data_IF_059317628231
#
_entry.id   IF_059317628231
#
_cell.length_a   1.000
_cell.length_b   1.000
_cell.length_c   1.000
_cell.angle_alpha   90.00
_cell.angle_beta   90.00
_cell.angle_gamma   90.00
#
_symmetry.space_group_name_H-M   'P 1'
#
loop_
_entity.id
_entity.type
_entity.pdbx_description
1 polymer ?
#
# COMPACT_ATOMS: atom_id res chain seq x y z
N UNK A 1 -15.90 -22.95 59.52
CA UNK A 1 -16.38 -22.50 58.24
C UNK A 1 -17.09 -21.05 58.19
N UNK A 2 -16.37 -19.74 58.19
CA UNK A 2 -16.90 -18.77 58.47
C UNK A 2 -17.41 -17.99 56.90
N UNK A 3 -18.69 -17.70 57.17
CA UNK A 3 -19.45 -17.20 55.86
C UNK A 3 -18.64 -15.38 55.90
N UNK A 4 -17.98 -15.45 54.47
CA UNK A 4 -17.60 -13.93 54.56
C UNK A 4 -18.64 -13.29 53.69
N UNK A 5 -19.16 -12.08 54.45
CA UNK A 5 -20.16 -11.27 53.68
C UNK A 5 -19.80 -10.61 52.05
N UNK A 6 -21.34 -10.46 51.18
CA UNK A 6 -20.82 -10.29 50.26
C UNK A 6 -20.59 -8.57 50.34
N UNK A 7 -19.70 -8.38 48.96
CA UNK A 7 -19.34 -7.32 48.79
C UNK A 7 -20.34 -6.13 48.60
N UNK A 8 -19.92 -4.99 49.10
CA UNK A 8 -20.52 -3.60 48.99
C UNK A 8 -20.87 -3.71 47.47
N UNK A 9 -22.25 -2.87 47.19
CA UNK A 9 -22.76 -2.85 45.44
C UNK A 9 -21.71 -1.68 45.45
N UNK A 10 -21.25 -1.49 44.52
CA UNK A 10 -20.67 -0.85 43.16
C UNK A 10 -21.49 0.07 42.80
N UNK A 11 -20.46 1.70 43.04
CA UNK A 11 -21.46 2.83 43.21
C UNK A 11 -21.62 3.26 41.53
N UNK A 12 -22.40 3.41 41.60
CA UNK A 12 -22.97 4.10 40.41
C UNK A 12 -22.34 4.82 39.09
N UNK A 13 -21.40 4.38 38.21
CA UNK A 13 -21.07 5.23 37.37
C UNK A 13 -22.00 6.37 36.80
N UNK A 14 -21.31 7.32 37.28
CA UNK A 14 -21.76 8.86 36.94
C UNK A 14 -21.69 9.23 35.87
N UNK A 15 -22.58 9.12 35.32
CA UNK A 15 -22.87 9.34 33.86
C UNK A 15 -22.38 10.54 33.31
N UNK A 16 -22.10 11.60 33.91
CA UNK A 16 -21.97 12.85 33.50
C UNK A 16 -20.57 13.18 33.36
N UNK A 17 -19.43 11.93 33.94
CA UNK A 17 -17.96 12.42 33.49
C UNK A 17 -17.21 11.55 32.36
N UNK A 18 -17.76 11.58 31.17
CA UNK A 18 -17.06 10.98 30.15
C UNK A 18 -16.44 12.86 29.49
N UNK A 19 -15.52 13.10 30.64
CA UNK A 19 -14.65 14.09 29.87
C UNK A 19 -13.85 13.68 28.84
N UNK A 20 -14.13 13.52 27.58
CA UNK A 20 -13.04 12.92 26.46
C UNK A 20 -12.67 14.80 26.31
N UNK A 21 -11.76 14.89 26.89
CA UNK A 21 -11.34 15.73 26.32
C UNK A 21 -10.38 15.16 25.01
N UNK A 22 -10.80 16.27 24.21
CA UNK A 22 -10.17 15.76 22.69
C UNK A 22 -8.96 15.34 22.95
N UNK A 23 -8.12 14.66 22.96
CA UNK A 23 -6.82 14.50 22.63
C UNK A 23 -6.11 14.83 21.71
N UNK A 24 -5.82 16.56 21.67
CA UNK A 24 -4.95 16.57 20.35
C UNK A 24 -3.21 16.63 20.60
N UNK A 25 -2.57 15.36 20.04
CA UNK A 25 -1.43 15.34 20.46
C UNK A 25 -0.84 16.95 19.80
N UNK A 26 0.62 17.07 20.36
CA UNK A 26 1.61 18.23 19.88
C UNK A 26 1.79 18.00 18.63
N UNK A 27 1.81 19.01 17.65
CA UNK A 27 2.36 19.17 16.48
C UNK A 27 3.95 18.94 15.86
N UNK A 28 4.16 18.09 15.16
CA UNK A 28 5.36 17.25 14.92
C UNK A 28 6.11 18.95 14.90
N UNK A 29 7.68 18.96 15.56
CA UNK A 29 8.38 19.92 14.56
C UNK A 29 8.35 19.82 12.87
N UNK A 30 8.47 20.57 12.77
CA UNK A 30 8.45 20.90 10.65
C UNK A 30 9.75 19.96 10.58
N UNK A 31 9.68 19.34 9.70
CA UNK A 31 10.31 18.13 9.01
C UNK A 31 11.63 19.07 8.21
N UNK A 32 12.85 19.57 8.95
CA UNK A 32 13.42 20.87 7.32
C UNK A 32 13.78 19.85 6.23
N UNK A 33 12.83 19.78 5.61
CA UNK A 33 12.82 19.30 4.10
C UNK A 33 13.84 20.26 3.22
N UNK A 34 15.01 19.83 2.91
CA UNK A 34 15.82 21.21 1.71
C UNK A 34 14.93 21.25 1.00
N UNK A 35 14.76 22.87 0.45
CA UNK A 35 13.92 23.71 -0.59
C UNK A 35 14.53 23.36 -1.86
N UNK A 36 14.95 22.29 -2.07
CA UNK A 36 15.35 21.58 -3.15
C UNK A 36 14.66 20.20 -3.49
N UNK A 37 14.39 19.54 -2.01
CA UNK A 37 13.21 18.25 -2.38
C UNK A 37 11.69 18.91 -2.10
N UNK A 38 11.28 17.79 -3.13
CA UNK A 38 9.54 17.67 -3.25
C UNK A 38 9.17 16.39 -2.37
N UNK A 39 8.39 16.36 -1.49
CA UNK A 39 8.56 15.07 -0.79
C UNK A 39 6.64 14.74 -1.02
N UNK A 40 6.47 13.14 -1.89
CA UNK A 40 5.79 12.90 -1.96
C UNK A 40 4.67 11.64 -1.26
N UNK A 41 3.61 11.55 -0.64
CA UNK A 41 3.13 10.30 -0.35
C UNK A 41 2.21 9.78 -0.87
N UNK A 42 1.95 8.75 -0.97
CA UNK A 42 1.08 7.84 -1.60
C UNK A 42 0.15 7.34 -0.58
N UNK A 43 -0.81 7.62 -0.50
CA UNK A 43 -1.79 6.51 -0.17
C UNK A 43 -2.77 6.10 -1.01
N UNK A 44 -3.07 4.84 -0.85
CA UNK A 44 -3.93 3.68 -1.68
C UNK A 44 -5.18 2.97 -1.29
N UNK A 45 -6.36 3.22 -1.45
CA UNK A 45 -7.44 2.53 -1.01
C UNK A 45 -7.34 0.74 -1.12
N UNK A 46 -7.86 -0.35 -0.85
CA UNK A 46 -7.82 -1.18 -0.85
C UNK A 46 -9.39 -1.26 -1.77
N UNK A 47 -9.33 -2.09 -3.18
CA UNK A 47 -10.24 -2.81 -3.42
C UNK A 47 -9.70 -3.83 -4.90
N UNK A 48 -10.43 -4.89 -4.46
CA UNK A 48 -9.91 -6.13 -4.91
C UNK A 48 -9.73 -6.16 -6.64
N UNK A 49 -11.14 -5.69 -6.99
CA UNK A 49 -11.28 -5.33 -8.89
C UNK A 49 -10.91 -4.18 -8.64
N UNK A 50 -10.58 -2.95 -8.40
CA UNK A 50 -9.44 -1.50 -8.45
C UNK A 50 -8.04 -2.08 -8.66
N UNK A 51 -7.51 -2.97 -7.95
CA UNK A 51 -5.97 -3.39 -7.99
C UNK A 51 -5.15 -3.02 -9.59
N UNK A 52 -5.87 -3.53 -10.06
CA UNK A 52 -5.67 -3.32 -11.87
C UNK A 52 -5.20 -1.87 -11.94
N UNK A 53 -6.27 -1.37 -11.54
CA UNK A 53 -6.19 0.18 -12.01
C UNK A 53 -5.23 0.91 -11.23
N UNK A 54 -5.07 0.68 -10.11
CA UNK A 54 -4.08 1.12 -9.33
C UNK A 54 -2.69 0.57 -9.63
N UNK A 55 -2.18 -0.52 -10.17
CA UNK A 55 -1.20 -0.96 -10.79
C UNK A 55 -1.25 -0.39 -11.64
N UNK A 56 -2.00 0.00 -12.91
CA UNK A 56 -1.58 1.30 -13.89
C UNK A 56 -1.17 2.91 -13.64
N UNK A 57 -1.88 3.13 -12.79
CA UNK A 57 -1.41 4.29 -11.78
C UNK A 57 -0.06 4.69 -11.36
N UNK A 58 0.59 3.52 -10.81
CA UNK A 58 2.03 3.17 -10.33
C UNK A 58 2.58 3.09 -11.50
N UNK A 59 2.88 2.08 -12.67
CA UNK A 59 3.49 2.23 -13.32
C UNK A 59 3.51 3.24 -14.49
N UNK A 60 2.27 4.41 -14.93
CA UNK A 60 2.52 5.50 -15.26
C UNK A 60 3.18 6.46 -14.15
N UNK A 61 3.35 6.48 -13.29
CA UNK A 61 3.94 7.31 -12.13
C UNK A 61 5.32 7.12 -11.99
N UNK A 62 5.50 5.90 -12.16
CA UNK A 62 7.27 5.51 -11.95
C UNK A 62 7.59 5.56 -13.28
N UNK A 63 7.34 5.62 -14.13
CA UNK A 63 7.73 6.16 -15.36
C UNK A 63 7.84 7.49 -16.27
N UNK A 64 6.46 8.22 -15.41
CA UNK A 64 6.87 10.10 -15.56
C UNK A 64 7.90 10.59 -14.76
N UNK A 65 8.51 9.86 -13.60
CA UNK A 65 9.30 10.31 -12.81
C UNK A 65 10.44 9.88 -13.32
N UNK A 66 10.64 8.86 -14.09
CA UNK A 66 11.78 8.21 -14.43
C UNK A 66 11.91 9.34 -16.06
N UNK A 67 10.95 9.55 -16.57
CA UNK A 67 11.27 9.97 -17.77
C UNK A 67 11.51 11.65 -17.46
N UNK A 68 11.40 12.31 -16.23
CA UNK A 68 11.54 13.67 -15.91
C UNK A 68 12.64 13.69 -15.48
N UNK A 69 13.15 12.81 -14.49
CA UNK A 69 14.88 12.55 -14.23
C UNK A 69 15.67 12.61 -15.07
N UNK A 70 15.41 12.12 -16.16
CA UNK A 70 16.31 12.03 -17.42
C UNK A 70 16.44 13.59 -18.19
N UNK A 71 15.24 13.79 -18.16
CA UNK A 71 14.76 15.33 -18.85
C UNK A 71 15.50 16.36 -18.00
N UNK A 72 15.71 16.04 -16.74
CA UNK A 72 16.47 17.24 -15.69
C UNK A 72 17.67 17.28 -16.13
N UNK A 73 18.73 16.04 -16.67
CA UNK A 73 20.07 15.87 -16.52
C UNK A 73 20.24 16.17 -18.62
N UNK A 74 19.54 16.55 -18.86
CA UNK A 74 20.03 17.21 -20.50
C UNK A 74 19.86 18.60 -20.69
N UNK A 75 20.96 18.80 -21.29
CA UNK A 75 22.00 20.36 -21.47
C UNK A 75 20.80 20.87 -22.22
N UNK A 76 20.38 22.55 -21.68
CA UNK A 76 19.63 23.57 -21.96
C UNK A 76 17.56 23.11 -21.03
N UNK A 77 17.84 21.85 -20.25
CA UNK A 77 16.28 21.97 -19.29
C UNK A 77 15.87 23.41 -18.41
N UNK A 78 14.78 23.96 -19.00
CA UNK A 78 14.46 24.89 -18.07
C UNK A 78 13.42 24.76 -17.44
N UNK A 79 12.85 23.64 -17.44
CA UNK A 79 11.88 22.91 -16.17
C UNK A 79 12.31 23.07 -14.60
N UNK A 80 11.39 22.72 -14.02
CA UNK A 80 11.95 22.56 -12.79
C UNK A 80 12.97 21.51 -11.63
N UNK A 81 13.88 21.75 -11.15
CA UNK A 81 15.04 21.32 -10.95
C UNK A 81 15.11 20.42 -9.58
N UNK A 82 13.74 20.35 -8.93
CA UNK A 82 13.81 20.25 -7.77
C UNK A 82 13.58 17.95 -7.73
N UNK A 83 14.04 17.63 -6.54
CA UNK A 83 14.59 16.21 -6.54
C UNK A 83 13.15 15.92 -5.86
N UNK A 84 12.17 14.49 -6.69
CA UNK A 84 10.87 14.27 -6.36
C UNK A 84 11.26 13.35 -5.46
N UNK A 85 10.99 12.83 -4.13
CA UNK A 85 10.80 11.78 -3.30
C UNK A 85 9.69 11.23 -3.09
N UNK A 86 9.39 9.81 -3.31
CA UNK A 86 8.85 9.15 -3.08
C UNK A 86 8.90 8.85 -1.18
N UNK A 87 8.40 9.78 0.04
CA UNK A 87 8.41 9.38 1.13
C UNK A 87 7.97 8.38 1.72
N UNK A 88 6.52 8.31 1.53
CA UNK A 88 5.38 7.30 1.98
C UNK A 88 5.08 6.97 0.95
N UNK A 89 4.50 5.42 0.15
CA UNK A 89 4.09 4.35 0.44
C UNK A 89 3.00 3.62 0.97
N UNK A 90 1.79 3.82 1.50
CA UNK A 90 0.68 2.99 2.12
C UNK A 90 -0.11 2.84 1.39
N UNK A 91 -1.04 1.67 1.76
CA UNK A 91 -1.87 1.15 1.60
C UNK A 91 -2.60 -0.10 1.92
N UNK A 92 -3.98 -0.37 1.79
CA UNK A 92 -4.84 -1.36 2.45
C UNK A 92 -4.99 -2.00 1.48
N UNK A 93 -5.68 -3.62 1.74
CA UNK A 93 -5.33 -5.01 0.38
C UNK A 93 -4.94 -4.97 -0.98
N UNK A 94 -5.14 -4.66 -2.15
CA UNK A 94 -5.13 -4.21 -3.84
C UNK A 94 -4.16 -2.82 -3.56
N UNK A 95 -4.16 -2.35 -2.86
CA UNK A 95 -3.09 -1.17 -2.69
C UNK A 95 -2.20 -1.38 -2.31
N UNK A 96 -2.04 -2.32 -0.84
CA UNK A 96 -0.96 -2.89 -0.10
C UNK A 96 0.11 -3.63 -1.20
N UNK A 97 -0.21 -4.45 -1.49
CA UNK A 97 -0.32 -5.38 -2.31
C UNK A 97 0.59 -4.56 -3.60
N UNK A 98 -0.10 -3.34 -4.37
CA UNK A 98 0.49 -2.27 -5.35
C UNK A 98 1.52 -1.58 -4.67
N UNK A 99 1.60 -1.12 -3.43
CA UNK A 99 2.55 -0.54 -2.66
C UNK A 99 4.16 -1.82 -2.26
N UNK A 100 3.82 -2.86 -2.10
CA UNK A 100 4.67 -3.91 -1.98
C UNK A 100 5.12 -4.31 -3.42
N UNK A 101 4.71 -4.44 -4.45
CA UNK A 101 5.26 -4.33 -5.64
C UNK A 101 6.10 -3.50 -6.02
N UNK A 102 5.64 -1.70 -6.06
CA UNK A 102 6.33 -0.72 -5.74
C UNK A 102 8.24 -0.75 -5.06
N UNK A 103 7.64 -0.71 -3.83
CA UNK A 103 9.09 -0.99 -2.65
C UNK A 103 9.56 -2.40 -3.53
N UNK A 104 9.28 -2.90 -3.89
CA UNK A 104 10.25 -4.60 -4.48
C UNK A 104 11.06 -3.58 -5.92
N UNK A 105 10.35 -3.17 -6.05
CA UNK A 105 10.69 -3.06 -7.81
C UNK A 105 11.41 -1.59 -8.08
N UNK A 106 11.42 -0.32 -7.59
CA UNK A 106 11.60 0.66 -7.45
C UNK A 106 13.35 0.90 -8.03
N UNK A 107 13.90 0.13 -7.47
CA UNK A 107 15.89 -0.51 -7.84
C UNK A 107 15.78 -0.83 -9.47
N UNK A 108 14.92 -1.30 -9.61
CA UNK A 108 15.04 -2.00 -11.04
C UNK A 108 13.92 -1.11 -12.05
N UNK A 109 14.53 -1.44 -13.27
CA UNK A 109 14.05 -0.70 -14.30
C UNK A 109 13.13 -1.86 -15.43
N UNK A 110 11.69 -1.72 -15.30
CA UNK A 110 10.89 -2.44 -16.16
C UNK A 110 10.25 -1.64 -17.01
N UNK A 111 9.38 -2.80 -18.03
CA UNK A 111 9.20 -1.92 -19.17
C UNK A 111 7.82 -1.59 -18.86
N UNK A 112 7.06 -0.66 -19.42
CA UNK A 112 6.23 0.27 -19.06
C UNK A 112 4.86 -0.26 -19.93
N UNK A 113 3.51 -0.19 -19.60
CA UNK A 113 2.77 -0.94 -20.44
C UNK A 113 1.80 0.47 -20.73
N UNK A 114 1.29 0.45 -22.27
CA UNK A 114 0.84 1.49 -22.99
C UNK A 114 -0.87 1.03 -23.60
N UNK A 115 -1.65 1.87 -23.25
CA UNK A 115 -2.82 1.49 -23.54
C UNK A 115 -3.05 0.71 -25.03
N UNK A 116 -3.59 -0.66 -25.26
CA UNK A 116 -3.54 -1.29 -26.07
C UNK A 116 -2.24 -2.41 -26.31
N UNK A 117 -1.62 -2.59 -25.41
CA UNK A 117 -0.64 -3.94 -25.34
C UNK A 117 -1.27 -4.49 -24.58
N UNK A 118 -1.40 -5.47 -25.62
CA UNK A 118 -1.66 -6.70 -24.46
C UNK A 118 -1.50 -8.15 -25.32
N UNK A 119 -0.26 -8.76 -24.29
CA UNK A 119 0.44 -10.25 -24.59
C UNK A 119 1.11 -10.46 -22.97
N UNK A 120 1.09 -11.72 -22.65
CA UNK A 120 1.85 -12.38 -22.21
C UNK A 120 2.74 -11.85 -20.80
N UNK A 121 3.73 -12.56 -20.68
CA UNK A 121 4.58 -12.00 -19.30
C UNK A 121 5.26 -10.56 -20.15
N UNK A 122 4.99 -9.38 -19.39
CA UNK A 122 5.21 -8.27 -20.28
C UNK A 122 6.73 -7.38 -19.27
N UNK A 123 7.61 -8.40 -18.71
CA UNK A 123 8.20 -8.25 -17.26
C UNK A 123 7.94 -6.31 -16.68
N UNK A 124 6.83 -6.59 -16.76
CA UNK A 124 6.21 -5.32 -15.72
C UNK A 124 5.25 -5.65 -14.58
N UNK A 125 5.93 -5.50 -13.22
CA UNK A 125 6.12 -6.38 -12.22
C UNK A 125 4.30 -5.98 -11.67
N UNK A 126 3.66 -4.72 -11.93
CA UNK A 126 2.24 -4.79 -11.79
C UNK A 126 1.45 -5.28 -12.68
N UNK A 127 1.60 -5.25 -13.86
CA UNK A 127 0.75 -6.05 -14.71
C UNK A 127 1.20 -7.35 -15.19
N UNK A 128 2.12 -7.45 -14.52
CA UNK A 128 1.92 -9.72 -14.67
C UNK A 128 1.32 -9.63 -13.27
N UNK A 129 1.40 -9.13 -12.36
CA UNK A 129 0.86 -9.57 -10.86
C UNK A 129 -0.88 -9.15 -11.10
N UNK A 130 -1.16 -8.28 -11.67
CA UNK A 130 -2.60 -7.78 -12.02
C UNK A 130 -2.89 -8.59 -12.73
N UNK A 131 -1.92 -8.47 -14.01
CA UNK A 131 -3.37 -8.82 -15.11
C UNK A 131 -3.05 -10.01 -15.87
N UNK A 132 -1.71 -10.47 -15.45
CA UNK A 132 -1.37 -11.81 -15.98
C UNK A 132 -1.32 -12.76 -14.93
N UNK A 133 -0.94 -13.03 -13.50
CA UNK A 133 -0.73 -14.03 -12.75
C UNK A 133 -2.21 -13.92 -11.80
N UNK A 134 -2.75 -13.18 -11.48
CA UNK A 134 -4.07 -13.33 -10.92
C UNK A 134 -4.92 -14.16 -11.14
N UNK A 135 -4.91 -15.30 -10.54
CA UNK A 135 -6.21 -16.26 -10.82
C UNK A 135 -6.12 -16.97 -9.84
N UNK A 136 -7.83 -16.76 -9.74
CA UNK A 136 -9.09 -17.76 -8.82
C UNK A 136 -8.95 -19.19 -8.88
N UNK A 137 -8.23 -20.03 -10.01
CA UNK A 137 -8.50 -21.33 -10.20
C UNK A 137 -7.87 -21.90 -8.65
N UNK A 138 -6.49 -21.25 -8.41
CA UNK A 138 -6.06 -21.92 -7.14
C UNK A 138 -6.57 -21.81 -5.99
N UNK A 139 -7.84 -20.52 -6.11
CA UNK A 139 -8.78 -20.76 -4.64
C UNK A 139 -9.96 -21.48 -5.14
N UNK A 140 -9.90 -22.06 -6.26
CA UNK A 140 -11.12 -23.45 -6.65
C UNK A 140 -10.74 -24.64 -6.71
N UNK A 141 -9.44 -24.83 -6.45
CA UNK A 141 -8.89 -26.47 -6.75
C UNK A 141 -9.04 -27.07 -5.34
N UNK A 142 -9.77 -28.34 -5.34
CA UNK A 142 -9.86 -29.48 -4.81
C UNK A 142 -8.86 -30.12 -4.14
N UNK A 143 -7.80 -29.84 -4.10
CA UNK A 143 -6.77 -30.73 -3.65
C UNK A 143 -7.06 -31.05 -1.80
N UNK A 144 -7.04 -30.00 -1.68
CA UNK A 144 -7.06 -29.80 0.02
C UNK A 144 -8.36 -30.54 0.35
N UNK A 145 -9.37 -31.17 -0.63
CA UNK A 145 -10.75 -31.88 -0.01
C UNK A 145 -10.43 -33.11 -0.95
N UNK A 146 -8.97 -33.80 -1.02
CA UNK A 146 -8.37 -35.18 -1.43
C UNK A 146 -7.82 -36.05 -0.50
N UNK A 147 -7.66 -35.59 0.44
CA UNK A 147 -6.89 -36.56 1.04
C UNK A 147 -7.10 -36.48 2.57
N UNK A 148 -6.96 -38.26 3.33
CA UNK A 148 -6.83 -37.86 4.43
C UNK A 148 -6.55 -37.44 5.76
N UNK A 149 -5.87 -36.32 5.47
CA UNK A 149 -5.50 -35.43 6.63
C UNK A 149 -4.77 -33.82 5.87
N UNK A 150 -5.72 -33.83 5.32
CA UNK A 150 -5.84 -32.05 4.57
C UNK A 150 -4.64 -30.88 5.42
N UNK A 151 -3.77 -30.92 5.75
CA UNK A 151 -2.94 -30.05 6.15
C UNK A 151 -3.18 -28.62 5.27
N UNK A 152 -4.38 -27.58 5.56
CA UNK A 152 -4.19 -26.43 4.88
C UNK A 152 -2.96 -25.33 5.13
N UNK A 153 -2.16 -25.53 4.01
CA UNK A 153 -0.60 -24.67 3.70
C UNK A 153 -1.31 -23.16 3.50
N UNK A 154 -1.54 -22.62 4.85
CA UNK A 154 -1.38 -20.71 4.79
C UNK A 154 -0.54 -20.37 3.83
N UNK A 155 -0.37 -19.60 3.18
CA UNK A 155 0.41 -18.46 2.35
C UNK A 155 0.91 -17.63 3.41
N UNK A 156 0.24 -16.88 4.10
CA UNK A 156 -0.08 -16.13 4.92
C UNK A 156 0.47 -16.44 6.32
#
# INVERSE_FOLDING_TARGET
MTYSNPPDPVPPIDGDNFNSVEYDPPDRDPVNVPSDVFELGLVMAGAVSAGAYIAGVMDFLIEALDVWEQKKAEPGFSGPKHRTLLKVITGASGGAMNGAIAVANLNHKFKHIRSGETAGQTENPFFDAWVNDIDISLLLALEDLSGDNPEIRSIL
#
